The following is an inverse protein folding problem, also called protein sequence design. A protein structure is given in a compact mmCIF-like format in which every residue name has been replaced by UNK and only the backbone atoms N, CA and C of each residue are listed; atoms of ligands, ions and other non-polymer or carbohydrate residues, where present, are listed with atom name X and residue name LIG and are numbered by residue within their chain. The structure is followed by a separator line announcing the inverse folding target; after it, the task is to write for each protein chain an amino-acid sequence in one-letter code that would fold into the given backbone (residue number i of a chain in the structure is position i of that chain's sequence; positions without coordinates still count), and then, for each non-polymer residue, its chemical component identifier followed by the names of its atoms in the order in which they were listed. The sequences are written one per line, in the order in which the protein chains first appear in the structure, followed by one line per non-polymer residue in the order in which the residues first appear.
data_IF_283085035913
#
_entry.id   IF_283085035913
#
_cell.length_a   1.000
_cell.length_b   1.000
_cell.length_c   1.000
_cell.angle_alpha   90.00
_cell.angle_beta   90.00
_cell.angle_gamma   90.00
#
_symmetry.space_group_name_H-M   'P 1'
#
loop_
_entity.id
_entity.type
_entity.pdbx_description
1 polymer ?
#
# COMPACT_ATOMS: atom_id res chain seq x y z
N UNK A 1 -36.35 28.44 18.84
CA UNK A 1 -35.70 29.42 18.13
C UNK A 1 -34.02 29.24 18.11
N UNK A 2 -33.12 28.40 18.50
CA UNK A 2 -31.63 28.20 18.89
C UNK A 2 -31.29 27.11 17.70
N UNK A 3 -31.90 25.83 17.06
CA UNK A 3 -31.53 25.07 16.53
C UNK A 3 -31.33 25.17 15.32
N UNK A 4 -32.02 26.63 14.56
CA UNK A 4 -31.78 26.73 13.05
C UNK A 4 -30.38 27.80 12.90
N UNK A 5 -30.10 28.35 13.85
CA UNK A 5 -28.95 29.23 13.68
C UNK A 5 -27.74 28.15 13.80
N UNK A 6 -27.76 26.94 14.83
CA UNK A 6 -26.69 26.37 14.50
C UNK A 6 -26.76 25.27 13.16
N UNK A 7 -27.82 24.91 12.58
CA UNK A 7 -27.98 24.37 11.23
C UNK A 7 -27.26 25.76 10.31
N UNK A 8 -27.57 26.49 10.30
CA UNK A 8 -27.25 27.67 9.17
C UNK A 8 -25.41 27.84 9.14
N UNK A 9 -25.63 28.18 10.40
CA UNK A 9 -23.76 28.17 10.66
C UNK A 9 -22.72 27.23 9.85
N UNK A 10 -23.31 25.40 10.44
CA UNK A 10 -22.81 24.34 9.28
C UNK A 10 -22.77 24.71 8.11
N UNK A 11 -23.80 25.47 7.61
CA UNK A 11 -23.86 25.19 6.40
C UNK A 11 -22.62 26.22 5.50
N UNK A 12 -22.63 27.34 6.30
CA UNK A 12 -21.81 28.02 6.00
C UNK A 12 -20.49 27.46 6.17
N UNK A 13 -20.04 26.50 7.06
CA UNK A 13 -18.08 26.22 7.18
C UNK A 13 -18.44 25.35 6.20
N UNK A 14 -19.33 24.10 5.70
CA UNK A 14 -19.32 22.97 4.41
C UNK A 14 -19.58 24.15 3.33
N UNK A 15 -19.85 24.98 3.24
CA UNK A 15 -19.34 25.82 2.26
C UNK A 15 -18.09 26.09 1.74
N UNK A 16 -17.52 27.27 2.96
CA UNK A 16 -16.08 27.17 2.69
C UNK A 16 -15.23 26.63 2.13
N UNK A 17 -15.63 24.76 2.65
CA UNK A 17 -14.37 23.94 2.90
C UNK A 17 -14.71 23.35 0.98
N UNK A 18 -15.53 23.81 0.70
CA UNK A 18 -16.18 23.63 -0.76
C UNK A 18 -15.40 24.16 -1.23
N UNK A 19 -15.37 25.41 -1.17
CA UNK A 19 -14.55 26.83 -2.23
C UNK A 19 -12.97 26.38 -2.06
N UNK A 20 -12.78 25.62 -0.43
CA UNK A 20 -10.87 25.49 -0.42
C UNK A 20 -10.48 24.71 -1.42
N UNK A 21 -11.69 23.57 -2.52
CA UNK A 21 -11.43 22.81 -3.43
C UNK A 21 -11.83 21.80 -3.01
N UNK A 22 -12.50 21.09 -2.10
CA UNK A 22 -12.68 20.01 -1.89
C UNK A 22 -14.41 19.61 -2.14
N UNK A 23 -14.50 18.65 -3.16
CA UNK A 23 -16.19 18.47 -3.23
C UNK A 23 -17.05 18.21 -2.62
N UNK A 24 -18.66 17.92 -2.53
CA UNK A 24 -19.18 18.18 -2.23
C UNK A 24 -19.21 16.06 -1.72
N UNK A 25 -18.69 15.54 -3.23
CA UNK A 25 -18.76 13.82 -3.04
C UNK A 25 -18.02 13.31 -2.39
N UNK A 26 -16.83 14.21 -1.76
CA UNK A 26 -15.73 13.90 -0.80
C UNK A 26 -16.39 13.77 0.81
N UNK A 27 -16.90 15.60 0.79
CA UNK A 27 -17.67 15.44 2.14
C UNK A 27 -18.79 14.93 2.81
N UNK A 28 -19.46 14.29 1.38
CA UNK A 28 -20.58 13.71 1.60
C UNK A 28 -19.95 12.19 2.58
N UNK A 29 -18.89 11.68 2.07
CA UNK A 29 -18.25 10.19 2.20
C UNK A 29 -17.61 9.82 3.34
N UNK A 30 -17.00 11.32 3.71
CA UNK A 30 -16.34 11.33 4.73
C UNK A 30 -17.39 11.80 6.04
N UNK A 31 -18.27 12.42 5.66
CA UNK A 31 -19.35 12.88 6.75
C UNK A 31 -20.16 11.45 7.05
N UNK A 32 -20.11 10.34 6.52
CA UNK A 32 -20.69 9.49 6.55
C UNK A 32 -22.42 9.52 6.03
N UNK A 33 -22.70 10.60 4.81
CA UNK A 33 -23.81 10.87 4.57
C UNK A 33 -23.64 10.72 2.80
N UNK A 34 -24.91 10.54 2.18
CA UNK A 34 -25.60 10.15 0.87
C UNK A 34 -24.72 11.80 0.20
N UNK A 35 -24.29 11.67 -1.02
CA UNK A 35 -24.21 12.77 -1.86
C UNK A 35 -25.13 13.36 -2.19
N UNK A 36 -27.12 13.06 -2.27
CA UNK A 36 -27.68 13.24 -2.47
C UNK A 36 -28.56 14.11 -1.34
N UNK A 37 -27.86 13.46 -0.08
CA UNK A 37 -28.77 13.85 1.35
C UNK A 37 -28.07 15.23 1.45
N UNK A 38 -26.71 15.57 1.52
CA UNK A 38 -25.64 16.77 1.55
C UNK A 38 -25.88 17.64 0.80
N UNK A 39 -26.65 17.53 -0.73
CA UNK A 39 -26.72 18.03 -1.64
C UNK A 39 -28.46 19.40 -1.24
N UNK A 40 -28.94 18.56 -0.98
CA UNK A 40 -30.18 18.80 -0.30
C UNK A 40 -30.69 19.60 0.84
N UNK A 41 -29.29 19.04 1.55
CA UNK A 41 -29.60 19.95 3.19
C UNK A 41 -28.85 21.32 3.26
N UNK A 42 -27.70 21.35 1.80
CA UNK A 42 -27.16 22.71 1.88
C UNK A 42 -27.94 23.50 0.91
N UNK A 43 -29.30 23.06 0.16
CA UNK A 43 -29.97 24.21 -0.28
C UNK A 43 -31.48 23.95 0.63
N UNK A 44 -31.11 23.56 1.59
CA UNK A 44 -32.37 24.02 3.00
C UNK A 44 -33.61 22.77 2.29
N UNK A 45 -33.34 21.86 1.02
CA UNK A 45 -34.65 20.89 0.29
C UNK A 45 -34.92 19.98 0.87
N UNK A 46 -34.00 19.65 2.54
CA UNK A 46 -34.37 18.61 2.88
C UNK A 46 -34.90 18.25 3.99
N UNK A 47 -35.76 17.14 3.46
CA UNK A 47 -37.39 16.85 4.02
C UNK A 47 -37.42 16.14 5.40
N UNK A 48 -36.19 15.59 5.35
CA UNK A 48 -36.35 14.74 6.46
C UNK A 48 -35.30 15.66 8.25
N UNK A 49 -35.03 14.46 8.52
CA UNK A 49 -34.18 15.60 9.76
C UNK A 49 -32.96 15.80 9.46
N UNK A 50 -33.14 17.24 9.28
CA UNK A 50 -32.28 18.13 9.07
C UNK A 50 -30.91 18.66 9.90
N UNK A 51 -31.77 18.48 11.78
CA UNK A 51 -31.20 18.85 12.15
C UNK A 51 -30.07 17.30 13.00
N UNK A 52 -30.56 16.07 12.82
CA UNK A 52 -29.35 15.26 12.78
C UNK A 52 -28.43 15.06 11.73
N UNK A 53 -28.47 15.83 10.22
CA UNK A 53 -27.85 15.71 9.34
C UNK A 53 -26.78 16.55 9.71
N UNK A 54 -27.03 17.70 10.24
CA UNK A 54 -26.79 19.16 10.96
C UNK A 54 -25.62 18.80 11.95
N UNK A 55 -25.64 17.78 12.84
CA UNK A 55 -24.76 17.36 13.98
C UNK A 55 -23.76 16.10 13.00
N UNK A 56 -23.75 15.05 12.27
CA UNK A 56 -23.45 14.56 11.81
C UNK A 56 -21.98 15.87 10.78
N UNK A 57 -22.12 16.58 10.49
CA UNK A 57 -21.44 17.44 9.70
C UNK A 57 -20.74 18.28 10.57
N UNK A 58 -21.46 18.73 11.69
CA UNK A 58 -20.26 19.14 12.64
C UNK A 58 -19.68 18.38 13.16
N UNK A 59 -19.57 17.30 13.72
CA UNK A 59 -18.74 16.45 13.75
C UNK A 59 -17.68 16.19 12.88
N UNK A 60 -18.17 16.00 11.73
CA UNK A 60 -16.79 15.75 10.60
C UNK A 60 -16.07 17.43 10.66
N UNK A 61 -16.72 18.55 11.01
CA UNK A 61 -15.84 19.86 10.64
C UNK A 61 -15.17 20.06 12.20
N UNK A 62 -15.48 19.57 13.18
CA UNK A 62 -14.63 19.64 14.03
C UNK A 62 -13.24 18.98 13.72
N UNK A 63 -13.38 17.79 13.83
CA UNK A 63 -12.78 16.70 13.51
C UNK A 63 -11.76 17.01 12.68
N UNK A 64 -11.76 17.81 11.94
CA UNK A 64 -11.41 18.43 10.48
C UNK A 64 -10.59 19.62 11.06
N UNK A 65 -11.09 20.46 11.89
CA UNK A 65 -10.47 21.73 12.73
C UNK A 65 -9.00 20.83 13.23
N UNK A 66 -9.69 20.33 14.12
CA UNK A 66 -8.82 19.34 15.70
C UNK A 66 -8.00 18.83 14.67
N UNK A 67 -8.07 17.72 13.03
CA UNK A 67 -6.73 17.36 12.71
C UNK A 67 -5.86 18.37 11.78
N UNK A 68 -6.60 19.86 11.35
CA UNK A 68 -5.68 20.87 10.65
C UNK A 68 -5.51 21.84 11.77
N UNK A 69 -5.47 21.78 12.94
CA UNK A 69 -4.44 22.43 14.07
C UNK A 69 -3.42 21.75 14.40
N UNK A 70 -3.54 20.18 14.18
CA UNK A 70 -2.56 19.73 14.55
C UNK A 70 -1.77 19.83 13.42
N UNK A 71 -0.09 20.26 14.00
CA UNK A 71 0.99 20.43 12.89
C UNK A 71 1.32 18.89 12.49
N UNK A 72 1.23 18.55 11.57
CA UNK A 72 1.88 17.39 11.51
C UNK A 72 3.64 17.52 10.91
N UNK A 73 4.16 16.43 11.30
CA UNK A 73 5.76 16.38 10.88
C UNK A 73 5.74 16.44 9.08
N UNK A 74 6.99 16.70 8.21
CA UNK A 74 6.69 16.44 7.14
C UNK A 74 7.41 15.30 6.93
N UNK A 75 6.51 14.64 6.25
CA UNK A 75 6.38 12.92 6.04
C UNK A 75 7.32 12.85 4.48
N UNK A 76 8.94 12.32 4.30
CA UNK A 76 9.63 12.24 3.04
C UNK A 76 8.38 11.54 1.88
N UNK A 77 7.59 11.45 0.99
CA UNK A 77 7.13 11.20 0.17
C UNK A 77 8.01 9.77 -0.57
N UNK A 78 9.21 9.81 -0.43
CA UNK A 78 9.81 8.38 -1.18
C UNK A 78 10.76 8.79 -0.46
N UNK A 79 11.82 7.50 0.23
CA UNK A 79 13.66 7.24 0.54
C UNK A 79 13.80 6.48 -0.07
N UNK A 80 14.86 6.70 -1.29
CA UNK A 80 15.70 5.60 -1.84
C UNK A 80 16.71 4.57 -1.51
N UNK A 81 16.00 3.35 -0.76
CA UNK A 81 16.75 2.63 -0.03
C UNK A 81 17.44 1.72 -1.12
N UNK A 82 18.68 1.20 -0.46
CA UNK A 82 19.63 -0.19 -0.91
C UNK A 82 18.51 -1.40 -1.37
N UNK A 83 17.60 -1.58 -0.20
CA UNK A 83 16.86 -2.51 -0.73
C UNK A 83 15.72 -2.32 -1.68
N UNK A 84 15.26 -0.69 -1.95
CA UNK A 84 14.01 -0.11 -3.03
C UNK A 84 15.08 -0.41 -4.12
N UNK A 85 16.56 -0.37 -4.20
CA UNK A 85 17.18 -0.20 -5.75
C UNK A 85 17.17 -2.15 -6.20
N UNK A 86 17.40 -2.64 -5.21
CA UNK A 86 17.56 -4.60 -5.12
C UNK A 86 16.17 -4.51 -6.27
N UNK A 87 15.37 -4.17 -5.34
CA UNK A 87 13.64 -4.72 -5.69
C UNK A 87 13.61 -3.78 -7.67
N UNK A 88 13.63 -2.82 -7.69
CA UNK A 88 13.54 -1.65 -9.05
C UNK A 88 14.34 -2.83 -9.90
N UNK A 89 15.56 -2.84 -9.80
CA UNK A 89 16.36 -3.39 -10.58
C UNK A 89 15.93 -5.30 -11.01
N UNK A 90 15.31 -5.57 -9.97
CA UNK A 90 14.50 -7.09 -10.14
C UNK A 90 13.16 -6.85 -10.88
N UNK A 91 12.42 -6.22 -11.15
CA UNK A 91 11.50 -5.75 -12.06
C UNK A 91 11.88 -5.55 -13.12
N UNK A 92 12.75 -4.74 -13.29
CA UNK A 92 13.11 -3.67 -14.63
C UNK A 92 14.04 -5.27 -15.09
N UNK A 93 14.48 -5.83 -14.31
CA UNK A 93 15.09 -7.12 -15.45
C UNK A 93 13.92 -7.68 -16.15
N UNK A 94 12.74 -8.17 -14.88
CA UNK A 94 11.62 -9.19 -15.71
C UNK A 94 11.13 -8.19 -16.80
N UNK A 95 10.75 -7.13 -16.76
CA UNK A 95 9.70 -6.22 -17.36
C UNK A 95 10.56 -6.62 -19.07
N UNK A 96 11.90 -6.03 -18.72
CA UNK A 96 12.49 -5.77 -19.88
C UNK A 96 13.13 -7.57 -21.26
N UNK A 97 13.26 -8.81 -20.02
CA UNK A 97 13.49 -9.76 -20.64
C UNK A 97 12.39 -10.53 -20.75
N UNK A 98 11.03 -10.30 -20.60
CA UNK A 98 9.69 -10.85 -20.59
C UNK A 98 10.26 -12.34 -19.65
N UNK A 99 10.87 -12.03 -18.59
CA UNK A 99 11.19 -13.46 -18.02
C UNK A 99 10.53 -13.59 -16.18
N UNK A 100 10.49 -14.65 -15.57
CA UNK A 100 9.92 -14.73 -14.25
C UNK A 100 11.03 -14.65 -13.09
N UNK A 101 10.35 -13.38 -12.49
CA UNK A 101 11.83 -12.90 -11.25
C UNK A 101 10.78 -13.15 -9.67
N UNK A 102 11.84 -13.97 -8.70
CA UNK A 102 11.08 -13.62 -7.35
C UNK A 102 11.49 -12.91 -6.75
N UNK A 103 10.87 -12.34 -5.58
CA UNK A 103 11.61 -11.26 -4.51
C UNK A 103 11.14 -11.57 -3.61
N UNK A 104 11.72 -12.52 -2.57
CA UNK A 104 10.78 -12.89 -1.12
C UNK A 104 11.79 -12.60 -0.35
N UNK A 105 11.40 -12.66 1.18
CA UNK A 105 12.06 -12.55 2.61
C UNK A 105 11.19 -11.99 3.23
N UNK A 106 11.75 -11.15 4.60
CA UNK A 106 11.56 -10.84 5.73
C UNK A 106 9.99 -9.35 5.42
N UNK A 107 9.44 -9.70 6.58
CA UNK A 107 8.09 -8.63 6.32
C UNK A 107 8.73 -7.34 6.87
N UNK A 108 8.14 -6.31 6.11
CA UNK A 108 8.72 -4.41 6.50
C UNK A 108 9.91 -4.30 6.25
N UNK A 109 10.63 -5.37 4.86
CA UNK A 109 11.88 -4.56 4.41
C UNK A 109 11.77 -3.76 3.19
N UNK A 110 10.18 -3.18 3.01
CA UNK A 110 9.85 -2.24 1.75
C UNK A 110 9.57 -2.80 0.51
N UNK A 111 9.34 -4.13 -0.04
CA UNK A 111 9.27 -4.95 -1.23
C UNK A 111 7.76 -4.13 -1.80
N UNK A 112 6.61 -4.09 -1.25
CA UNK A 112 5.49 -3.68 -1.67
C UNK A 112 5.62 -2.02 -2.27
N UNK A 113 6.27 -1.65 -1.29
CA UNK A 113 6.49 -0.05 -1.23
C UNK A 113 7.12 0.18 -2.52
N UNK A 114 7.94 -0.36 -2.92
CA UNK A 114 9.09 -0.30 -4.40
C UNK A 114 8.81 -0.64 -5.26
N UNK A 115 7.32 -1.86 -5.18
CA UNK A 115 6.65 -2.61 -6.25
C UNK A 115 5.82 -1.40 -6.90
N UNK A 116 5.16 -0.80 -5.25
CA UNK A 116 4.43 0.38 -5.88
C UNK A 116 4.50 1.34 -6.41
N UNK A 117 5.94 1.92 -6.03
CA UNK A 117 6.88 2.82 -6.52
C UNK A 117 7.18 2.74 -8.25
N UNK A 118 7.67 1.25 -8.69
CA UNK A 118 8.09 1.42 -9.72
C UNK A 118 6.95 1.17 -11.04
N UNK A 119 5.86 0.53 -10.07
CA UNK A 119 4.36 0.72 -11.18
C UNK A 119 3.96 2.42 -11.60
N UNK A 120 4.10 3.50 -10.49
CA UNK A 120 4.12 4.78 -10.64
C UNK A 120 5.01 5.73 -11.73
N UNK A 121 5.87 4.94 -11.72
CA UNK A 121 7.11 5.07 -12.95
C UNK A 121 7.16 4.81 -13.89
N UNK A 122 6.49 3.67 -14.18
CA UNK A 122 7.19 2.93 -15.16
C UNK A 122 5.28 2.45 -16.29
N UNK A 123 5.29 3.06 -17.28
CA UNK A 123 3.93 2.12 -18.29
C UNK A 123 3.65 0.83 -17.95
N UNK A 124 2.48 0.38 -18.11
CA UNK A 124 2.06 -1.23 -18.09
C UNK A 124 2.83 -2.19 -17.22
N UNK A 125 2.60 -2.05 -15.97
CA UNK A 125 3.00 -2.25 -14.92
C UNK A 125 2.10 -3.07 -14.13
N UNK A 126 1.58 -4.13 -14.25
CA UNK A 126 -0.13 -4.26 -13.25
C UNK A 126 0.20 -4.74 -12.32
N UNK A 127 -0.38 -4.82 -10.82
CA UNK A 127 -0.31 -5.54 -9.70
C UNK A 127 -1.09 -5.85 -9.45
N UNK A 128 -0.70 -7.55 -9.03
CA UNK A 128 -2.24 -8.26 -8.16
C UNK A 128 -1.54 -8.06 -6.76
N UNK A 129 -2.57 -7.77 -5.89
CA UNK A 129 -1.90 -8.34 -4.14
C UNK A 129 -2.90 -9.69 -4.22
N UNK A 130 -2.26 -10.79 -3.27
CA UNK A 130 -2.81 -11.89 -3.29
C UNK A 130 -3.47 -11.52 -1.67
N UNK A 131 -4.73 -12.47 -1.72
CA UNK A 131 -5.45 -12.10 -0.28
C UNK A 131 -5.91 -13.43 0.36
N UNK A 132 -5.91 -13.77 1.35
CA UNK A 132 -6.69 -15.46 1.54
C UNK A 132 -8.44 -15.69 1.54
N UNK A 133 -8.62 -14.54 1.21
CA UNK A 133 -10.54 -14.72 0.21
C UNK A 133 -10.64 -15.08 -1.11
N UNK A 134 -9.18 -14.67 -1.70
CA UNK A 134 -9.00 -15.10 -3.19
C UNK A 134 -7.84 -15.89 -4.13
N UNK A 135 -7.11 -16.35 -2.91
CA UNK A 135 -6.26 -17.41 -3.03
C UNK A 135 -6.23 -18.47 -4.41
N UNK A 136 -7.36 -18.88 -4.81
CA UNK A 136 -7.70 -19.96 -5.93
C UNK A 136 -7.62 -19.21 -6.92
N UNK A 137 -7.27 -20.04 -7.86
CA UNK A 137 -7.42 -19.73 -9.70
C UNK A 137 -8.35 -19.12 -9.95
N UNK A 138 -9.69 -19.24 -10.04
CA UNK A 138 -10.48 -18.34 -10.52
C UNK A 138 -10.55 -16.97 -10.07
N UNK A 139 -10.43 -16.54 -8.49
CA UNK A 139 -10.11 -15.27 -7.57
C UNK A 139 -8.84 -14.22 -7.70
N UNK A 140 -7.91 -15.28 -8.21
CA UNK A 140 -6.78 -14.89 -8.66
C UNK A 140 -6.69 -14.27 -10.50
N UNK A 141 -7.29 -14.90 -10.98
CA UNK A 141 -7.53 -14.17 -12.33
C UNK A 141 -8.47 -12.97 -12.46
N UNK A 142 -9.37 -12.88 -11.60
CA UNK A 142 -10.92 -11.83 -10.81
C UNK A 142 -9.43 -10.61 -10.70
N UNK A 143 -8.44 -10.78 -9.91
CA UNK A 143 -7.95 -9.81 -9.27
C UNK A 143 -6.82 -9.42 -10.68
N UNK A 144 -6.32 -9.78 -11.18
CA UNK A 144 -5.56 -9.70 -12.18
C UNK A 144 -6.31 -9.15 -13.30
N UNK A 145 -7.23 -9.46 -13.29
CA UNK A 145 -8.75 -8.85 -14.61
C UNK A 145 -8.92 -7.58 -13.81
N UNK A 146 -9.09 -7.24 -12.40
CA UNK A 146 -9.46 -5.99 -11.96
C UNK A 146 -8.16 -5.30 -12.24
N UNK A 147 -7.02 -5.55 -11.65
CA UNK A 147 -5.31 -4.61 -12.05
C UNK A 147 -5.28 -4.15 -13.43
N UNK A 148 -6.27 -5.00 -14.75
CA UNK A 148 -5.91 -4.95 -15.81
C UNK A 148 -7.02 -3.84 -16.55
N UNK A 149 -7.92 -3.32 -15.50
CA UNK A 149 -9.04 -2.58 -15.54
C UNK A 149 -10.34 -3.45 -16.69
N UNK A 150 -10.40 -4.51 -16.48
CA UNK A 150 -11.60 -5.38 -17.19
C UNK A 150 -12.64 -5.47 -15.89
N UNK A 151 -13.91 -4.58 -16.77
CA UNK A 151 -14.86 -4.20 -16.05
C UNK A 151 -16.22 -5.39 -16.15
N UNK A 152 -16.25 -5.84 -17.17
CA UNK A 152 -17.37 -7.15 -17.31
C UNK A 152 -16.35 -8.28 -17.35
N UNK A 153 -16.37 -9.32 -16.26
CA UNK A 153 -15.89 -10.59 -16.42
C UNK A 153 -17.13 -11.55 -16.64
N UNK A 154 -16.63 -12.43 -17.08
CA UNK A 154 -17.07 -13.80 -17.57
C UNK A 154 -17.35 -14.46 -16.60
N UNK A 155 -18.06 -15.08 -16.36
CA UNK A 155 -18.46 -16.12 -14.98
C UNK A 155 -17.31 -18.00 -15.85
N UNK A 156 -16.70 -17.88 -16.85
CA UNK A 156 -15.75 -18.25 -16.74
C UNK A 156 -14.64 -18.32 -17.18
N UNK A 157 -13.72 -19.18 -16.48
CA UNK A 157 -12.19 -18.80 -15.92
C UNK A 157 -11.58 -18.55 -17.25
N UNK A 158 -11.81 -19.25 -17.88
CA UNK A 158 -10.81 -19.65 -19.11
C UNK A 158 -11.02 -18.81 -20.21
N UNK A 159 -12.38 -17.98 -20.21
CA UNK A 159 -12.56 -16.61 -21.31
C UNK A 159 -12.02 -15.39 -20.09
N UNK A 160 -11.61 -15.33 -18.77
CA UNK A 160 -10.84 -14.39 -18.31
C UNK A 160 -9.89 -14.62 -18.28
N UNK A 161 -9.07 -15.57 -18.44
CA UNK A 161 -7.90 -15.76 -18.48
C UNK A 161 -7.92 -15.04 -20.17
N UNK A 162 -7.56 -15.62 -21.07
CA UNK A 162 -7.98 -15.66 -22.99
C UNK A 162 -8.23 -13.81 -22.78
N UNK A 163 -9.06 -13.06 -22.07
CA UNK A 163 -8.95 -11.84 -22.01
C UNK A 163 -8.05 -11.02 -21.52
N UNK A 164 -7.43 -11.97 -20.49
CA UNK A 164 -6.04 -11.07 -19.66
C UNK A 164 -4.93 -11.41 -20.64
N UNK A 165 -4.75 -12.47 -21.38
CA UNK A 165 -3.68 -12.74 -22.23
C UNK A 165 -3.78 -11.53 -23.37
N UNK A 166 -4.90 -11.41 -23.98
CA UNK A 166 -5.25 -10.50 -24.97
C UNK A 166 -4.75 -9.08 -24.69
N UNK A 167 -5.12 -8.74 -23.18
CA UNK A 167 -4.58 -7.24 -22.86
C UNK A 167 -3.46 -7.36 -22.69
N UNK A 168 -2.33 -8.20 -22.39
CA UNK A 168 -1.38 -8.43 -22.10
C UNK A 168 -0.47 -8.27 -23.17
N UNK A 169 -1.21 -9.17 -24.39
CA UNK A 169 0.21 -9.38 -25.55
C UNK A 169 0.46 -8.53 -26.53
N UNK A 170 1.86 -8.13 -26.81
CA UNK A 170 2.43 -7.14 -27.42
C UNK A 170 2.48 -5.94 -26.38
N UNK A 171 2.16 -5.68 -25.46
CA UNK A 171 2.63 -4.51 -24.23
C UNK A 171 3.85 -4.59 -23.44
N UNK A 172 4.74 -5.67 -23.82
CA UNK A 172 6.25 -5.25 -22.76
C UNK A 172 5.94 -5.19 -21.51
N UNK A 173 5.00 -5.57 -20.89
CA UNK A 173 4.50 -4.82 -19.37
C UNK A 173 5.03 -6.34 -18.70
N UNK A 174 4.86 -6.04 -17.53
CA UNK A 174 5.06 -6.91 -16.43
C UNK A 174 3.76 -6.83 -14.97
N UNK A 175 3.28 -7.89 -15.23
CA UNK A 175 2.22 -8.64 -13.88
C UNK A 175 3.40 -8.81 -12.69
N UNK A 176 2.67 -8.16 -11.79
CA UNK A 176 3.60 -8.51 -9.94
C UNK A 176 2.53 -8.94 -9.51
N UNK A 177 2.55 -10.25 -9.10
CA UNK A 177 1.84 -10.85 -7.75
C UNK A 177 2.39 -9.95 -6.58
N UNK A 178 2.02 -9.54 -6.10
CA UNK A 178 2.46 -9.05 -4.52
C UNK A 178 1.59 -9.75 -3.36
N UNK A 179 2.22 -10.43 -2.21
CA UNK A 179 1.68 -11.62 -1.09
C UNK A 179 1.54 -12.45 -1.87
N UNK A 180 2.08 -13.36 -2.50
CA UNK A 180 1.91 -14.30 -3.09
C UNK A 180 2.06 -15.49 -2.27
N UNK A 181 2.21 -15.30 -0.80
CA UNK A 181 1.91 -16.40 0.26
C UNK A 181 0.69 -16.59 0.14
N UNK A 182 -0.37 -16.13 0.04
CA UNK A 182 -1.84 -16.17 -0.16
C UNK A 182 -2.25 -17.10 -1.41
N UNK A 183 -1.62 -17.71 -2.67
CA UNK A 183 -2.11 -17.71 -3.61
C UNK A 183 -1.52 -19.26 -3.34
N UNK A 184 -2.62 -20.16 -3.94
CA UNK A 184 -2.90 -21.69 -3.77
C UNK A 184 -1.61 -22.75 -5.11
N UNK A 185 -0.87 -23.65 -5.35
CA UNK A 185 -0.54 -23.99 -6.40
C UNK A 185 -0.89 -23.99 -7.95
N UNK A 186 -2.42 -24.32 -8.07
CA UNK A 186 -2.67 -23.88 -9.39
C UNK A 186 -3.02 -22.32 -9.86
N UNK A 187 -2.93 -21.48 -9.08
CA UNK A 187 -3.20 -20.32 -9.18
C UNK A 187 -1.77 -19.37 -9.39
N UNK A 188 -0.91 -20.08 -8.86
CA UNK A 188 0.20 -19.44 -9.33
C UNK A 188 1.12 -20.28 -10.50
N UNK A 189 0.55 -21.39 -10.67
CA UNK A 189 0.53 -21.93 -12.19
C UNK A 189 -0.02 -21.45 -13.09
N UNK A 190 -1.22 -20.82 -12.82
CA UNK A 190 -2.00 -19.77 -13.78
C UNK A 190 -1.20 -18.50 -14.43
N UNK A 191 -0.53 -18.04 -13.22
CA UNK A 191 0.00 -16.53 -13.31
C UNK A 191 1.31 -17.12 -14.61
N UNK A 192 2.17 -18.22 -14.25
CA UNK A 192 3.37 -18.49 -15.08
C UNK A 192 2.40 -19.23 -16.47
N UNK A 193 0.80 -19.17 -16.52
CA UNK A 193 0.71 -19.48 -17.88
C UNK A 193 0.50 -18.52 -18.52
N UNK A 194 -0.30 -17.75 -17.83
CA UNK A 194 -0.15 -16.22 -18.79
C UNK A 194 0.96 -15.83 -18.98
N UNK A 195 1.71 -15.57 -17.95
CA UNK A 195 3.07 -14.94 -18.67
C UNK A 195 3.62 -15.50 -19.98
N UNK A 196 3.72 -16.91 -19.33
CA UNK A 196 4.16 -18.18 -20.95
C UNK A 196 3.24 -17.37 -22.48
N UNK A 197 2.14 -17.52 -22.02
CA UNK A 197 1.07 -17.19 -23.08
C UNK A 197 0.85 -15.34 -23.87
N UNK A 198 1.30 -14.11 -22.86
CA UNK A 198 1.01 -13.27 -23.58
C UNK A 198 2.44 -12.65 -23.63
N UNK A 199 3.73 -13.38 -23.27
CA UNK A 199 4.93 -12.99 -23.46
C UNK A 199 5.22 -11.42 -22.64
N UNK A 200 4.81 -11.01 -21.10
CA UNK A 200 5.36 -10.55 -20.51
C UNK A 200 6.20 -10.89 -19.39
N UNK A 201 6.59 -9.75 -18.79
CA UNK A 201 7.34 -10.01 -17.59
C UNK A 201 7.03 -10.55 -16.43
N UNK A 202 7.16 -11.19 -15.43
CA UNK A 202 6.03 -11.80 -14.08
C UNK A 202 7.13 -11.41 -13.26
N UNK A 203 6.68 -11.11 -11.70
CA UNK A 203 7.20 -11.05 -10.38
C UNK A 203 6.35 -11.82 -9.53
N UNK A 204 6.66 -12.69 -8.90
CA UNK A 204 6.29 -13.50 -7.90
C UNK A 204 7.34 -12.61 -6.19
N UNK A 205 6.09 -11.42 -5.40
CA UNK A 205 6.78 -10.87 -4.65
C UNK A 205 5.77 -12.10 -3.16
N UNK A 206 6.60 -12.25 -1.79
CA UNK A 206 5.86 -12.80 -0.85
C UNK A 206 6.63 -13.35 -0.22
N UNK A 207 6.65 -14.06 1.10
CA UNK A 207 6.99 -14.41 2.43
C UNK A 207 8.09 -15.80 1.89
N UNK A 208 9.18 -15.61 3.04
CA UNK A 208 9.66 -17.24 2.95
C UNK A 208 9.45 -18.74 2.70
N UNK A 209 7.90 -18.60 3.05
CA UNK A 209 7.28 -19.67 2.98
C UNK A 209 6.78 -19.85 1.69
N UNK A 210 6.06 -19.29 0.87
CA UNK A 210 6.14 -18.85 -0.31
C UNK A 210 7.37 -19.63 -1.11
N UNK A 211 8.28 -19.31 -1.18
CA UNK A 211 9.39 -19.42 -1.58
C UNK A 211 10.04 -21.14 -1.11
N UNK A 212 9.64 -21.45 0.37
CA UNK A 212 10.62 -22.90 0.83
C UNK A 212 9.41 -24.08 0.24
N UNK A 213 7.80 -23.62 0.38
CA UNK A 213 7.24 -24.70 -0.85
C UNK A 213 7.08 -24.72 -2.35
N UNK A 214 7.72 -23.70 -2.69
CA UNK A 214 8.34 -23.48 -3.95
C UNK A 214 9.81 -24.32 -4.37
N UNK A 215 10.66 -23.96 -3.28
CA UNK A 215 12.09 -24.91 -3.57
C UNK A 215 11.77 -26.35 -2.94
N UNK A 216 10.86 -26.65 -1.82
CA UNK A 216 11.09 -28.19 -0.46
C UNK A 216 9.32 -28.77 -0.73
N UNK A 217 9.50 -30.21 -1.13
CA UNK A 217 8.57 -31.21 -1.02
C UNK A 217 8.41 -32.12 -1.92
N UNK A 218 7.08 -32.95 -1.81
CA UNK A 218 7.23 -34.09 -2.40
C UNK A 218 5.95 -33.51 -3.81
N UNK A 219 5.52 -32.45 -3.89
CA UNK A 219 4.52 -31.41 -4.92
C UNK A 219 5.94 -31.39 -6.43
N UNK A 220 6.86 -32.45 -6.32
CA UNK A 220 7.92 -31.76 -7.13
C UNK A 220 7.92 -31.45 -8.63
N UNK A 221 6.71 -31.82 -9.38
CA UNK A 221 6.67 -31.89 -10.96
C UNK A 221 5.88 -30.65 -11.29
N UNK A 222 4.86 -30.04 -10.66
CA UNK A 222 4.26 -28.66 -10.65
C UNK A 222 5.06 -27.44 -11.03
N UNK A 223 5.42 -27.58 -9.46
CA UNK A 223 6.47 -26.28 -8.84
C UNK A 223 8.24 -26.44 -10.21
N UNK A 224 8.35 -27.58 -10.43
CA UNK A 224 9.74 -27.66 -10.84
C UNK A 224 9.86 -26.81 -12.01
N UNK A 225 8.07 -26.96 -13.04
CA UNK A 225 8.43 -25.91 -14.21
C UNK A 225 8.14 -24.75 -13.93
N UNK A 226 7.78 -24.05 -13.16
CA UNK A 226 7.85 -22.63 -12.29
C UNK A 226 9.60 -22.54 -12.48
N UNK A 227 10.17 -23.07 -11.59
CA UNK A 227 11.55 -22.94 -10.80
C UNK A 227 12.52 -22.80 -12.39
N UNK A 228 12.48 -23.99 -13.35
CA UNK A 228 13.05 -23.53 -15.07
C UNK A 228 13.08 -22.50 -15.75
N UNK A 229 11.90 -21.74 -14.87
CA UNK A 229 11.92 -20.25 -15.86
C UNK A 229 11.87 -19.34 -15.08
N UNK A 230 12.21 -19.41 -13.65
CA UNK A 230 12.72 -18.45 -12.43
C UNK A 230 14.25 -17.76 -13.30
N UNK A 231 14.65 -16.70 -13.92
CA UNK A 231 15.37 -15.90 -14.54
C UNK A 231 16.35 -15.33 -13.09
N UNK A 232 15.75 -14.73 -12.55
CA UNK A 232 16.04 -13.95 -11.48
C UNK A 232 15.33 -14.05 -9.93
N UNK A 233 16.56 -14.02 -8.93
CA UNK A 233 15.76 -14.50 -7.40
C UNK A 233 16.02 -13.64 -6.60
N UNK A 234 15.31 -12.70 -5.63
CA UNK A 234 16.30 -11.92 -4.90
C UNK A 234 15.45 -12.10 -3.49
N UNK A 235 16.26 -12.38 -2.50
CA UNK A 235 15.92 -12.74 -1.46
C UNK A 235 16.44 -11.65 -0.28
N UNK A 236 15.69 -10.89 0.13
CA UNK A 236 15.51 -9.85 1.08
C UNK A 236 15.30 -9.55 2.64
N UNK A 237 15.76 -10.68 3.54
CA UNK A 237 15.45 -11.37 5.11
C UNK A 237 15.09 -9.38 5.98
N UNK A 238 16.42 -9.21 5.68
CA UNK A 238 16.20 -8.08 6.67
C UNK A 238 16.73 -6.31 5.87
N UNK A 239 15.95 -5.68 6.32
CA UNK A 239 16.51 -4.46 6.31
C UNK A 239 18.48 -4.28 6.47
N UNK A 240 19.37 -3.39 5.61
CA UNK A 240 20.05 -3.23 5.92
C UNK A 240 20.63 -1.80 6.33
N UNK A 241 21.78 -1.74 7.18
CA UNK A 241 22.38 -0.83 7.75
C UNK A 241 22.00 0.95 6.98
N UNK A 242 22.45 0.43 5.69
CA UNK A 242 22.44 1.77 4.86
C UNK A 242 20.96 1.84 4.27
N UNK A 243 19.51 0.93 3.99
CA UNK A 243 18.46 1.40 4.12
C UNK A 243 17.85 2.20 5.35
N UNK A 244 18.71 1.83 6.81
CA UNK A 244 18.18 2.48 8.15
C UNK A 244 18.40 4.02 8.13
N UNK A 245 20.14 3.85 7.53
CA UNK A 245 20.52 5.51 6.91
C UNK A 245 20.04 6.48 6.67
N UNK A 246 19.48 6.18 5.31
CA UNK A 246 18.63 6.71 4.36
C UNK A 246 17.69 7.04 4.68
N UNK A 247 16.60 6.65 5.99
CA UNK A 247 15.83 6.78 6.19
C UNK A 247 15.93 7.61 7.49
N UNK A 248 17.25 7.94 8.07
CA UNK A 248 17.19 8.71 9.18
C UNK A 248 17.49 10.05 8.37
N UNK A 249 18.58 9.74 7.51
CA UNK A 249 19.14 11.06 7.13
C UNK A 249 17.29 11.78 6.52
N UNK A 250 16.70 11.10 5.43
CA UNK A 250 15.60 11.96 4.71
C UNK A 250 14.38 12.32 6.01
N UNK A 251 14.37 11.86 7.22
CA UNK A 251 13.72 12.72 8.86
C UNK A 251 14.71 13.55 9.38
N UNK A 252 15.98 13.88 9.01
CA UNK A 252 16.95 14.81 9.41
C UNK A 252 17.02 14.45 11.39
N UNK A 253 17.00 12.91 10.92
CA UNK A 253 17.36 12.07 12.73
C UNK A 253 18.83 12.14 12.47
N UNK A 254 19.85 12.93 13.57
CA UNK A 254 20.85 12.22 13.77
C UNK A 254 21.39 12.00 14.72
N UNK A 255 23.19 11.53 14.93
CA UNK A 255 23.32 11.39 15.72
C UNK A 255 23.65 9.86 16.30
N UNK A 256 25.01 9.12 17.04
CA UNK A 256 25.01 7.59 16.95
C UNK A 256 23.84 6.77 17.56
N UNK A 257 23.32 7.83 18.99
CA UNK A 257 22.16 6.86 19.54
C UNK A 257 20.95 6.38 18.93
N UNK A 258 20.86 7.78 18.50
CA UNK A 258 19.71 7.53 17.61
C UNK A 258 19.37 6.48 16.42
N UNK A 259 20.76 6.59 15.68
CA UNK A 259 21.14 5.66 14.77
C UNK A 259 21.28 3.96 15.08
N UNK A 260 21.88 3.90 16.38
CA UNK A 260 22.34 2.39 17.00
C UNK A 260 20.60 1.82 17.66
N UNK A 261 19.75 2.81 18.15
CA UNK A 261 18.44 2.34 18.24
C UNK A 261 18.08 2.28 17.09
N UNK A 262 17.73 2.93 15.98
CA UNK A 262 17.16 2.78 14.95
C UNK A 262 17.56 1.02 13.88
N UNK A 263 18.47 0.87 14.04
CA UNK A 263 19.25 -0.28 13.70
C UNK A 263 18.18 -1.22 14.73
N UNK A 264 18.29 -1.30 15.90
CA UNK A 264 18.15 -2.00 16.84
C UNK A 264 16.66 -2.10 16.20
N UNK A 265 15.42 -1.38 16.24
CA UNK A 265 14.03 -1.38 16.05
C UNK A 265 14.22 -1.90 14.66
N UNK A 266 14.82 -1.39 13.78
CA UNK A 266 14.54 -2.04 12.09
C UNK A 266 15.30 -4.16 12.30
N UNK A 267 15.61 -4.24 13.21
CA UNK A 267 15.94 -6.11 13.08
C UNK A 267 15.40 -6.41 13.77
N UNK A 268 14.30 -5.95 14.57
CA UNK A 268 12.68 -6.32 15.18
C UNK A 268 11.71 -6.64 14.07
N UNK A 269 10.81 -7.72 14.46
CA UNK A 269 9.33 -8.19 13.96
C UNK A 269 9.22 -6.59 13.74
N UNK A 270 8.72 -6.64 12.20
CA UNK A 270 8.22 -5.15 11.34
C UNK A 270 9.40 -4.53 10.58
N UNK A 271 10.25 -4.68 11.05
CA UNK A 271 11.56 -3.83 9.79
C UNK A 271 11.63 -2.54 9.83
N UNK A 272 11.85 -1.88 8.43
CA UNK A 272 11.87 -0.83 8.22
C UNK A 272 10.58 -0.04 8.71
N UNK A 273 9.21 -0.93 8.15
CA UNK A 273 7.73 -0.27 8.41
C UNK A 273 7.52 -0.47 10.21
N UNK A 274 8.38 -1.07 11.35
CA UNK A 274 8.66 -0.16 12.36
C UNK A 274 9.41 0.78 12.62
N UNK A 275 10.28 1.07 12.28
CA UNK A 275 10.83 2.16 12.35
C UNK A 275 10.18 3.23 11.78
N UNK A 276 9.65 3.13 10.49
CA UNK A 276 9.13 4.42 9.82
C UNK A 276 7.92 4.88 10.57
N UNK A 277 7.28 3.89 11.35
CA UNK A 277 6.36 4.06 12.79
C UNK A 277 6.51 4.69 13.53
N UNK A 278 7.77 4.31 14.08
CA UNK A 278 8.69 4.98 15.41
C UNK A 278 8.95 6.06 14.82
N UNK A 279 9.32 6.51 13.87
CA UNK A 279 9.90 7.87 13.65
C UNK A 279 8.50 9.38 13.42
N UNK A 280 7.76 8.69 12.79
CA UNK A 280 6.67 9.68 12.40
C UNK A 280 6.25 9.61 13.91
N UNK A 281 5.87 8.93 14.93
CA UNK A 281 4.96 9.08 16.17
C UNK A 281 6.48 10.36 17.11
N UNK A 282 7.37 9.54 17.16
CA UNK A 282 8.65 10.51 17.65
C UNK A 282 8.69 12.07 16.88
N UNK A 283 8.45 12.33 15.86
CA UNK A 283 8.21 13.13 15.06
C UNK A 283 6.85 14.06 15.51
N UNK A 284 5.62 14.05 15.66
CA UNK A 284 4.83 14.29 16.02
C UNK A 284 4.73 14.94 17.60
N UNK A 285 5.30 13.74 18.58
CA UNK A 285 5.50 13.93 19.95
C UNK A 285 6.58 15.38 19.64
N UNK A 286 7.91 15.46 19.30
CA UNK A 286 8.98 16.80 19.19
C UNK A 286 7.95 18.01 18.77
N UNK A 287 7.73 18.03 17.67
CA UNK A 287 6.88 18.74 17.18
C UNK A 287 5.75 19.43 18.09
N UNK A 288 5.20 18.84 18.95
CA UNK A 288 4.41 19.19 20.26
C UNK A 288 5.06 20.43 20.74
N UNK A 289 6.17 20.21 21.40
CA UNK A 289 7.08 20.26 22.38
C UNK A 289 8.42 21.71 21.91
N UNK A 290 8.34 22.07 20.69
CA UNK A 290 8.77 22.55 19.56
C UNK A 290 10.60 21.94 19.80
N UNK A 291 10.68 20.75 19.34
CA UNK A 291 12.42 20.14 19.79
C UNK A 291 12.26 19.27 18.36
N UNK A 292 13.79 18.92 18.14
CA UNK A 292 14.38 18.11 17.36
C UNK A 292 13.83 16.22 17.73
N UNK A 293 13.75 15.87 16.50
CA UNK A 293 13.90 14.18 17.52
C UNK A 293 15.13 13.71 17.88
N UNK A 294 15.38 13.57 18.71
CA UNK A 294 16.16 12.40 19.48
C UNK A 294 15.79 11.15 19.91
N UNK A 295 16.76 10.64 20.52
CA UNK A 295 16.98 9.00 20.79
C UNK A 295 15.76 8.89 22.11
N UNK A 296 15.32 10.14 22.78
CA UNK A 296 14.60 10.33 23.88
C UNK A 296 12.98 10.24 23.20
N UNK A 297 13.03 11.07 22.31
CA UNK A 297 11.42 10.43 21.69
C UNK A 297 11.41 9.30 20.98
N UNK A 298 12.40 8.84 20.03
CA UNK A 298 12.14 7.74 19.90
C UNK A 298 12.09 6.21 20.29
N UNK A 299 12.40 6.42 21.49
CA UNK A 299 12.46 5.58 22.75
C UNK A 299 10.73 5.34 23.21
N UNK A 300 10.43 6.65 23.53
CA UNK A 300 8.94 6.67 24.24
C UNK A 300 8.06 6.66 23.05
N UNK A 301 7.88 6.97 21.78
CA UNK A 301 7.83 5.98 20.84
C UNK A 301 7.37 5.01 20.13
N UNK A 302 8.58 4.38 20.31
CA UNK A 302 8.40 2.83 20.26
C UNK A 302 7.41 2.45 21.51
N UNK A 303 8.03 2.53 22.84
CA UNK A 303 7.15 2.19 23.76
C UNK A 303 5.65 2.30 23.60
N UNK A 304 5.38 3.29 22.96
CA UNK A 304 3.72 3.38 22.83
C UNK A 304 3.51 2.59 21.75
N UNK A 305 4.21 2.00 20.59
CA UNK A 305 4.15 1.80 19.74
C UNK A 305 3.93 -0.12 20.51
N UNK A 306 3.80 -0.61 21.75
CA UNK A 306 4.32 -1.73 21.71
C UNK A 306 5.01 -2.91 22.00
N UNK A 307 6.39 -1.80 21.50
CA UNK A 307 7.69 -2.25 21.41
C UNK A 307 8.23 -2.65 22.58
N UNK A 308 8.51 -3.58 23.12
CA UNK A 308 9.32 -3.95 23.90
C UNK A 308 10.76 -3.75 23.97
N UNK A 309 11.44 -3.18 25.14
CA UNK A 309 13.08 -3.30 24.74
C UNK A 309 13.52 -4.02 25.91
#
# INVERSE_FOLDING_TARGET
MSTDNTTTSVRAAVTAVVASGMSQASIAREAGVSGATLSQWLKDEYRGDSSAIGAKISVWLESREEGAATVMPTVPEWVETDTSQAVTKTLLFAQHTASISVVYGGAGVGKTTAIRRYAEANPNVWIMTGSPYAGAMAGALEDVAQALGLKELSNRPSQVAREIVRRLTGTRGLLVVDEAQHLNVQALECMRALHDAAGVGLVLCGNEAVYSRLTGGSRKATFAQLFSRIGRRLHLTMPTDADVDAILNAWNVSGRKERDFALQVASLPGGLRGLMQTIRQASLAAIGTGQTVDVRYLRAAWRELGGES
#
